data_IF_521599300853
#
_entry.id   IF_521599300853
#
_cell.length_a   1.000
_cell.length_b   1.000
_cell.length_c   1.000
_cell.angle_alpha   90.00
_cell.angle_beta   90.00
_cell.angle_gamma   90.00
#
_symmetry.space_group_name_H-M   'P 1'
#
loop_
_entity.id
_entity.type
_entity.pdbx_description
1 polymer ?
#
# COMPACT_ATOMS: atom_id res chain seq x y z
N UNK A 1 -10.46 14.00 -47.04
CA UNK A 1 -9.84 13.50 -46.31
C UNK A 1 -10.87 13.82 -45.25
N UNK A 2 -11.83 13.37 -45.29
CA UNK A 2 -12.64 13.53 -43.83
C UNK A 2 -11.92 12.55 -42.75
N UNK A 3 -11.38 13.14 -41.84
CA UNK A 3 -11.16 12.88 -40.40
C UNK A 3 -12.08 12.51 -39.62
N UNK A 4 -12.19 11.16 -39.09
CA UNK A 4 -13.58 11.12 -38.54
C UNK A 4 -13.08 10.68 -37.09
N UNK A 5 -12.72 11.97 -36.19
CA UNK A 5 -13.15 12.15 -35.20
C UNK A 5 -13.48 10.80 -34.30
N UNK A 6 -13.04 9.93 -34.17
CA UNK A 6 -13.09 8.64 -33.36
C UNK A 6 -13.49 9.22 -32.02
N UNK A 7 -14.66 9.49 -31.15
CA UNK A 7 -14.83 10.04 -30.18
C UNK A 7 -14.49 8.33 -29.41
N UNK A 8 -13.64 8.92 -28.55
CA UNK A 8 -13.69 7.30 -27.36
C UNK A 8 -14.10 7.64 -26.46
N UNK A 9 -14.83 6.84 -25.96
CA UNK A 9 -16.19 6.63 -25.10
C UNK A 9 -15.42 6.59 -24.09
N UNK A 10 -15.09 7.77 -23.27
CA UNK A 10 -14.80 7.77 -22.24
C UNK A 10 -15.62 7.36 -21.34
N UNK A 11 -15.60 6.95 -19.66
CA UNK A 11 -16.47 6.55 -18.21
C UNK A 11 -17.05 7.85 -18.35
N UNK A 12 -18.74 7.88 -18.83
CA UNK A 12 -19.32 8.31 -18.23
C UNK A 12 -19.57 8.69 -16.45
N UNK A 13 -19.34 9.99 -16.13
CA UNK A 13 -19.67 10.18 -14.49
C UNK A 13 -20.26 11.18 -14.22
N UNK A 14 -21.42 11.37 -13.51
CA UNK A 14 -21.90 12.31 -12.90
C UNK A 14 -21.82 12.26 -11.38
N UNK A 15 -21.04 13.11 -11.40
CA UNK A 15 -20.19 13.05 -9.57
C UNK A 15 -21.60 13.49 -8.41
N UNK A 16 -22.49 13.64 -8.93
CA UNK A 16 -23.43 13.65 -8.07
C UNK A 16 -24.82 13.22 -7.90
N UNK A 17 -24.29 11.82 -9.00
CA UNK A 17 -25.66 10.79 -8.96
C UNK A 17 -24.73 9.58 -8.57
N UNK A 18 -25.29 8.77 -7.64
CA UNK A 18 -24.69 7.81 -6.86
C UNK A 18 -24.85 6.69 -7.96
N UNK A 19 -25.69 6.57 -8.55
CA UNK A 19 -25.54 5.40 -8.92
C UNK A 19 -24.66 5.40 -10.47
N UNK A 20 -24.27 6.63 -10.76
CA UNK A 20 -23.26 6.83 -11.94
C UNK A 20 -22.33 6.75 -11.36
N UNK A 21 -21.68 7.08 -10.12
CA UNK A 21 -20.38 6.75 -9.09
C UNK A 21 -20.23 5.83 -9.18
N UNK A 22 -21.33 4.57 -8.72
CA UNK A 22 -21.43 3.37 -8.47
C UNK A 22 -21.04 1.98 -9.94
N UNK A 23 -21.72 2.76 -10.89
CA UNK A 23 -21.31 2.11 -12.34
C UNK A 23 -20.49 2.69 -12.66
N UNK A 24 -20.13 3.52 -12.67
CA UNK A 24 -18.51 3.89 -12.95
C UNK A 24 -17.29 3.31 -12.21
N UNK A 25 -17.18 3.05 -11.03
CA UNK A 25 -16.24 2.03 -10.44
C UNK A 25 -16.61 0.41 -10.23
N UNK A 26 -18.17 0.18 -10.68
CA UNK A 26 -18.07 -0.99 -11.11
C UNK A 26 -17.33 -1.54 -11.69
N UNK A 27 -17.52 -0.68 -13.35
CA UNK A 27 -16.69 -0.75 -14.67
C UNK A 27 -15.56 -1.35 -14.47
N UNK A 28 -14.79 0.16 -13.51
CA UNK A 28 -13.10 0.04 -13.47
C UNK A 28 -12.68 -1.71 -12.82
N UNK A 29 -13.80 -1.66 -11.84
CA UNK A 29 -13.22 -2.75 -10.72
C UNK A 29 -13.23 -4.44 -11.56
N UNK A 30 -14.45 -4.24 -12.53
CA UNK A 30 -14.61 -5.22 -13.33
C UNK A 30 -13.28 -5.43 -14.62
N UNK A 31 -13.17 -4.49 -14.76
CA UNK A 31 -11.58 -4.07 -15.76
C UNK A 31 -10.23 -4.57 -15.10
N UNK A 32 -10.37 -4.00 -13.84
CA UNK A 32 -8.88 -4.50 -13.22
C UNK A 32 -8.98 -6.07 -12.72
N UNK A 33 -9.68 -6.23 -12.56
CA UNK A 33 -10.22 -7.65 -12.33
C UNK A 33 -9.79 -9.24 -13.33
N UNK A 34 -9.36 -8.27 -14.51
CA UNK A 34 -8.91 -9.29 -15.62
C UNK A 34 -7.73 -9.22 -15.67
N UNK A 35 -7.07 -8.27 -15.12
CA UNK A 35 -5.18 -8.46 -15.18
C UNK A 35 -5.31 -9.82 -13.40
N UNK A 36 -6.54 -9.71 -12.53
CA UNK A 36 -6.16 -11.25 -12.01
C UNK A 36 -6.25 -12.20 -12.24
N UNK A 37 -5.05 -13.32 -12.36
CA UNK A 37 -5.44 -14.96 -12.75
C UNK A 37 -5.05 -15.74 -11.44
N UNK A 38 -5.00 -14.76 -10.29
CA UNK A 38 -4.85 -15.83 -9.18
C UNK A 38 -6.17 -16.78 -8.51
N UNK A 39 -6.95 -16.16 -9.37
CA UNK A 39 -8.64 -17.08 -8.96
C UNK A 39 -8.70 -18.21 -9.85
N UNK A 40 -7.86 -18.70 -11.20
CA UNK A 40 -8.15 -19.46 -11.83
C UNK A 40 -7.16 -20.63 -11.57
N UNK A 41 -7.44 -21.64 -12.56
CA UNK A 41 -6.65 -23.06 -12.19
C UNK A 41 -5.35 -22.79 -11.97
N UNK A 42 -4.60 -23.08 -11.43
CA UNK A 42 -3.28 -22.77 -11.35
C UNK A 42 -2.37 -21.86 -11.43
N UNK A 43 -3.33 -20.71 -11.12
CA UNK A 43 -3.08 -19.46 -10.58
C UNK A 43 -2.73 -19.32 -9.42
N UNK A 44 -1.90 -17.91 -8.59
CA UNK A 44 -1.90 -18.23 -7.02
C UNK A 44 -2.52 -16.51 -6.36
N UNK A 45 -3.83 -17.41 -5.65
CA UNK A 45 -4.38 -16.30 -4.82
C UNK A 45 -3.54 -15.32 -4.26
N UNK A 46 -4.34 -14.36 -4.44
CA UNK A 46 -3.43 -13.00 -4.13
C UNK A 46 -2.49 -12.04 -4.85
N UNK A 47 -2.23 -12.74 -6.19
CA UNK A 47 -1.03 -12.54 -7.11
C UNK A 47 -1.41 -11.93 -8.19
N UNK A 48 -1.44 -10.93 -8.43
CA UNK A 48 -1.77 -10.57 -9.90
C UNK A 48 -0.46 -10.70 -11.17
N UNK A 49 -0.51 -11.00 -12.26
CA UNK A 49 0.06 -11.31 -12.97
C UNK A 49 0.45 -10.03 -13.68
N UNK A 50 1.94 -10.30 -14.13
CA UNK A 50 3.11 -8.87 -14.60
C UNK A 50 3.84 -8.05 -13.61
N UNK A 51 2.99 -7.89 -12.17
CA UNK A 51 3.70 -6.82 -11.15
C UNK A 51 4.60 -7.59 -10.38
N UNK A 52 6.04 -7.18 -10.03
CA UNK A 52 6.48 -7.14 -9.09
C UNK A 52 5.85 -6.59 -7.84
N UNK A 53 4.67 -5.66 -7.68
CA UNK A 53 3.96 -5.32 -6.69
C UNK A 53 3.23 -6.32 -6.31
N UNK A 54 3.74 -7.22 -5.19
CA UNK A 54 3.47 -8.38 -4.57
C UNK A 54 2.46 -7.95 -3.69
N UNK A 55 2.06 -6.57 -2.90
CA UNK A 55 1.78 -6.50 -1.70
C UNK A 55 0.37 -5.44 -1.45
N UNK A 56 -0.27 -4.78 -3.27
CA UNK A 56 -0.78 -3.33 -3.19
C UNK A 56 -2.39 -3.26 -3.42
N UNK A 57 -2.98 -4.77 -2.97
CA UNK A 57 -4.04 -5.21 -3.64
C UNK A 57 -5.28 -4.77 -2.57
N UNK A 58 -4.81 -5.45 -1.49
CA UNK A 58 -5.58 -5.57 0.33
C UNK A 58 -7.16 -5.20 0.18
N UNK A 59 -7.48 -3.99 -0.24
CA UNK A 59 -8.57 -3.43 0.33
C UNK A 59 -9.53 -3.94 -1.18
N UNK A 60 -9.04 -4.01 -2.25
CA UNK A 60 -9.82 -4.37 -3.26
C UNK A 60 -10.13 -5.78 -3.50
N UNK A 61 -8.65 -6.87 -2.82
CA UNK A 61 -8.58 -7.87 -2.55
C UNK A 61 -9.89 -8.68 -1.70
N UNK A 62 -10.29 -7.86 -0.73
CA UNK A 62 -11.13 -7.90 0.12
C UNK A 62 -12.88 -8.61 -0.26
N UNK A 63 -13.14 -8.61 -1.49
CA UNK A 63 -14.09 -9.38 -2.03
C UNK A 63 -13.55 -10.72 -2.98
N UNK A 64 -12.18 -10.61 -2.59
CA UNK A 64 -11.67 -12.35 -3.89
C UNK A 64 -11.38 -13.01 -1.69
N UNK A 65 -10.92 -12.48 -1.09
CA UNK A 65 -11.30 -13.53 0.26
C UNK A 65 -12.51 -13.94 0.64
N UNK A 66 -13.54 -13.37 0.06
CA UNK A 66 -15.17 -14.12 0.26
C UNK A 66 -14.91 -15.34 -0.36
N UNK A 67 -13.77 -16.00 -1.38
CA UNK A 67 -13.92 -17.04 -1.99
C UNK A 67 -13.43 -18.22 -1.54
N UNK A 68 -12.48 -18.04 -0.90
CA UNK A 68 -11.67 -19.30 -0.76
C UNK A 68 -10.71 -19.31 0.68
N UNK A 69 -10.64 -20.86 0.78
CA UNK A 69 -10.27 -20.71 2.49
C UNK A 69 -8.67 -20.86 2.20
N UNK A 70 -8.13 -21.44 1.01
CA UNK A 70 -7.23 -21.67 0.30
C UNK A 70 -6.20 -20.62 0.10
N UNK A 71 -7.09 -19.22 -0.26
CA UNK A 71 -6.33 -17.96 -0.39
C UNK A 71 -6.55 -17.17 0.76
N UNK A 72 -6.87 -17.23 1.74
CA UNK A 72 -6.75 -17.02 2.66
C UNK A 72 -5.68 -17.63 3.57
N UNK A 73 -4.78 -18.93 3.46
CA UNK A 73 -4.12 -19.73 4.19
C UNK A 73 -3.18 -19.00 3.50
N UNK A 74 -2.67 -19.08 2.29
CA UNK A 74 -1.45 -18.60 1.49
C UNK A 74 -0.98 -17.32 2.25
N UNK A 75 -2.23 -15.96 2.14
CA UNK A 75 -1.57 -14.52 2.52
C UNK A 75 -1.43 -14.74 3.84
N UNK A 76 -2.38 -15.26 4.75
CA UNK A 76 -1.43 -14.99 6.24
C UNK A 76 -0.27 -16.04 6.53
N UNK A 77 0.36 -16.32 5.32
CA UNK A 77 1.29 -16.91 6.40
C UNK A 77 1.23 -18.21 7.02
N UNK A 78 2.43 -19.08 6.83
CA UNK A 78 2.54 -20.21 8.15
C UNK A 78 2.28 -19.75 9.36
N UNK A 79 2.43 -18.81 10.03
CA UNK A 79 2.99 -18.32 11.70
C UNK A 79 1.62 -17.33 11.25
N UNK A 80 0.61 -16.84 10.29
CA UNK A 80 -0.13 -15.90 10.80
C UNK A 80 0.17 -14.39 11.10
N UNK A 81 1.18 -14.14 10.28
CA UNK A 81 1.87 -12.76 10.35
C UNK A 81 1.80 -12.08 9.64
N UNK A 82 1.43 -12.45 8.10
CA UNK A 82 1.51 -11.86 6.82
C UNK A 82 2.53 -12.33 6.15
N UNK A 83 3.98 -13.06 6.64
CA UNK A 83 4.88 -13.08 6.58
C UNK A 83 5.12 -14.49 5.21
N UNK A 84 4.71 -14.96 4.24
CA UNK A 84 4.88 -16.41 4.06
C UNK A 84 6.15 -16.47 3.36
N UNK A 85 6.38 -17.57 3.79
CA UNK A 85 8.27 -17.80 3.65
C UNK A 85 8.55 -17.85 1.94
N UNK A 86 7.67 -18.27 1.26
CA UNK A 86 8.09 -18.22 -0.18
C UNK A 86 8.14 -16.34 -0.73
N UNK A 87 7.65 -15.61 -0.20
CA UNK A 87 8.18 -14.50 -0.47
C UNK A 87 8.68 -13.53 0.27
N UNK A 88 9.51 -13.98 1.15
CA UNK A 88 10.92 -13.76 1.94
C UNK A 88 11.30 -12.97 1.04
N UNK A 89 12.02 -12.99 -0.04
CA UNK A 89 13.05 -11.90 -0.71
C UNK A 89 12.38 -10.82 -1.37
N UNK A 90 11.45 -10.68 -0.89
CA UNK A 90 10.49 -9.61 -0.98
C UNK A 90 9.87 -8.87 0.00
N UNK A 91 10.45 -9.28 1.52
CA UNK A 91 9.51 -8.90 2.55
C UNK A 91 9.92 -7.87 3.30
N UNK A 92 9.33 -6.28 2.58
CA UNK A 92 9.74 -5.07 3.42
C UNK A 92 8.61 -5.16 4.76
N UNK A 93 8.62 -4.07 5.27
CA UNK A 93 8.09 -3.86 6.40
C UNK A 93 6.74 -3.39 5.85
N UNK A 94 6.84 -2.02 5.04
CA UNK A 94 5.66 -1.57 4.32
C UNK A 94 5.15 -2.68 3.86
N UNK A 95 5.52 -3.85 2.95
CA UNK A 95 4.82 -4.50 2.29
C UNK A 95 3.96 -5.87 3.18
N UNK A 96 4.40 -5.83 3.99
CA UNK A 96 3.79 -6.83 5.27
C UNK A 96 2.94 -5.71 5.76
N UNK A 97 3.33 -4.33 5.94
CA UNK A 97 2.13 -3.17 6.46
C UNK A 97 0.66 -3.18 5.87
N UNK A 98 1.25 -3.12 4.66
CA UNK A 98 0.03 -2.78 3.69
C UNK A 98 -1.27 -3.96 3.97
N UNK A 99 -0.42 -5.17 4.24
CA UNK A 99 -1.20 -6.27 4.13
C UNK A 99 -1.84 -6.17 6.24
N UNK A 100 -1.31 -5.77 6.55
CA UNK A 100 -1.85 -5.51 7.92
C UNK A 100 -2.60 -4.12 8.19
N UNK A 101 -2.89 -2.73 7.19
CA UNK A 101 -4.03 -2.35 7.25
C UNK A 101 -5.18 -2.73 6.33
N UNK A 102 -4.66 -3.56 5.33
CA UNK A 102 -6.01 -4.52 4.70
C UNK A 102 -6.62 -5.08 5.98
N UNK A 103 -6.21 -5.80 6.76
CA UNK A 103 -6.35 -6.34 7.60
C UNK A 103 -7.42 -5.71 8.83
N UNK A 104 -7.18 -4.84 9.29
CA UNK A 104 -7.14 -4.02 9.56
C UNK A 104 -8.66 -2.78 9.46
N UNK A 105 -8.86 -2.67 7.90
CA UNK A 105 -9.72 -2.11 7.29
C UNK A 105 -10.97 -3.34 6.96
N UNK A 106 -10.83 -4.48 7.08
CA UNK A 106 -11.91 -5.52 7.02
C UNK A 106 -12.24 -5.39 8.59
N UNK A 107 -11.85 -5.27 9.27
CA UNK A 107 -12.40 -5.66 10.94
C UNK A 107 -13.44 -4.10 10.86
N UNK A 108 -12.72 -2.91 10.48
CA UNK A 108 -12.95 -1.69 10.51
C UNK A 108 -14.51 -1.59 10.17
N UNK A 109 -14.86 -2.37 8.70
CA UNK A 109 -15.77 -2.23 7.70
C UNK A 109 -16.97 -3.24 8.23
N UNK A 110 -16.51 -4.01 9.17
CA UNK A 110 -17.22 -5.44 9.68
C UNK A 110 -17.70 -6.18 8.05
N UNK A 111 -16.06 -6.17 7.43
CA UNK A 111 -16.41 -7.22 6.37
C UNK A 111 -16.22 -8.60 7.23
N UNK A 112 -17.17 -9.77 6.25
CA UNK A 112 -17.42 -10.79 6.82
C UNK A 112 -16.21 -11.76 7.81
N UNK A 113 -16.44 -12.14 8.53
CA UNK A 113 -15.38 -12.95 9.31
C UNK A 113 -15.11 -14.04 8.30
N UNK A 114 -13.82 -14.14 8.81
CA UNK A 114 -13.66 -15.79 8.25
C UNK A 114 -14.23 -17.26 8.85
N UNK A 115 -14.02 -18.41 7.84
CA UNK A 115 -14.11 -19.51 8.41
C UNK A 115 -13.69 -19.79 10.19
N UNK A 116 -14.86 -20.14 10.75
CA UNK A 116 -14.67 -20.21 12.19
C UNK A 116 -13.11 -21.33 11.99
N UNK A 117 -12.29 -20.98 13.36
CA UNK A 117 -11.03 -21.70 13.45
C UNK A 117 -10.15 -21.39 12.91
N UNK A 118 -10.60 -20.26 11.95
CA UNK A 118 -9.80 -19.26 11.38
C UNK A 118 -9.35 -18.01 12.20
N UNK A 119 -8.07 -17.29 12.52
CA UNK A 119 -8.11 -16.00 12.85
C UNK A 119 -8.67 -14.76 12.08
N UNK A 120 -9.06 -14.18 12.90
CA UNK A 120 -10.37 -12.81 12.65
C UNK A 120 -9.18 -11.79 11.79
N UNK A 121 -9.89 -10.91 11.33
CA UNK A 121 -9.25 -9.84 10.67
C UNK A 121 -8.12 -9.06 11.50
N UNK A 122 -9.20 -8.70 12.93
CA UNK A 122 -8.33 -7.73 14.10
C UNK A 122 -7.12 -8.69 14.60
N UNK A 123 -7.02 -10.17 14.38
CA UNK A 123 -6.07 -10.80 15.02
C UNK A 123 -4.72 -10.64 13.99
N UNK A 124 -5.19 -10.63 12.91
CA UNK A 124 -4.15 -10.65 11.48
C UNK A 124 -3.46 -9.13 12.01
N UNK A 125 -4.28 -7.64 11.88
CA UNK A 125 -3.77 -7.17 12.11
C UNK A 125 -2.91 -6.85 13.41
N UNK A 126 -3.11 -7.16 14.34
CA UNK A 126 -2.08 -7.32 15.54
C UNK A 126 -1.13 -8.65 15.47
N UNK A 127 -1.19 -9.38 14.85
CA UNK A 127 0.11 -9.81 14.31
C UNK A 127 1.23 -9.16 13.47
N UNK A 128 0.55 -8.48 12.37
CA UNK A 128 1.87 -7.49 11.78
C UNK A 128 2.34 -6.70 12.38
N UNK A 129 1.13 -5.80 13.45
CA UNK A 129 2.13 -4.64 14.76
C UNK A 129 2.77 -5.40 16.07
N UNK A 130 2.55 -6.71 16.59
CA UNK A 130 3.49 -7.13 17.20
C UNK A 130 4.79 -7.69 16.82
N UNK A 131 4.89 -8.73 15.48
CA UNK A 131 5.62 -8.84 14.64
C UNK A 131 6.65 -7.35 14.40
N UNK A 132 6.09 -5.97 13.88
CA UNK A 132 6.73 -5.03 13.95
C UNK A 132 7.26 -4.21 14.82
N UNK A 133 6.59 -4.33 16.14
CA UNK A 133 7.13 -3.97 17.37
C UNK A 133 8.52 -4.40 18.13
N UNK A 134 8.55 -5.76 17.59
CA UNK A 134 10.20 -6.56 17.96
C UNK A 134 11.10 -6.22 17.18
N UNK A 135 11.04 -5.50 16.19
CA UNK A 135 12.15 -5.29 14.83
C UNK A 135 12.65 -3.75 15.14
N UNK A 136 12.20 -3.25 15.83
CA UNK A 136 12.32 -1.68 16.20
C UNK A 136 14.25 -1.73 16.16
N UNK A 137 14.66 -0.71 15.42
CA UNK A 137 16.14 -0.18 15.71
C UNK A 137 15.66 1.01 16.52
N UNK A 138 16.06 0.94 17.88
CA UNK A 138 16.48 2.05 18.28
C UNK A 138 18.33 2.04 18.87
N UNK A 139 18.74 1.79 17.72
CA UNK A 139 20.40 1.92 18.09
C UNK A 139 20.59 3.10 17.12
N UNK A 140 20.68 2.55 15.71
CA UNK A 140 21.27 3.49 14.55
C UNK A 140 19.58 4.81 14.40
N UNK A 141 20.29 5.81 13.64
CA UNK A 141 19.51 7.12 13.17
C UNK A 141 19.62 7.60 14.43
N UNK A 142 20.41 8.16 15.34
CA UNK A 142 20.26 8.90 16.44
C UNK A 142 19.16 8.07 17.65
N UNK A 143 18.91 6.80 17.31
CA UNK A 143 17.89 5.91 18.27
C UNK A 143 16.72 6.42 18.22
N UNK A 144 15.21 6.05 19.12
CA UNK A 144 14.09 6.30 18.86
C UNK A 144 13.46 4.85 18.37
N UNK A 145 12.26 4.96 18.21
CA UNK A 145 11.09 3.58 17.44
C UNK A 145 11.30 3.76 15.89
N UNK A 146 11.88 3.50 15.53
CA UNK A 146 11.88 3.05 13.65
C UNK A 146 12.26 1.57 13.42
N UNK A 147 11.90 1.47 12.26
CA UNK A 147 11.84 0.15 11.28
C UNK A 147 12.56 0.54 10.12
N UNK A 148 13.35 -0.32 9.77
CA UNK A 148 14.05 -0.60 8.70
C UNK A 148 13.02 -0.14 7.21
N UNK A 149 13.27 -0.56 6.36
CA UNK A 149 12.39 -1.02 4.89
C UNK A 149 12.52 -1.96 4.67
N UNK A 150 13.21 -3.08 5.04
CA UNK A 150 13.25 -4.50 4.32
C UNK A 150 12.90 -5.22 5.77
N UNK A 151 12.84 -6.58 5.87
CA UNK A 151 13.03 -7.33 7.26
C UNK A 151 13.64 -7.98 7.65
N UNK A 152 14.52 -8.47 6.74
CA UNK A 152 15.80 -9.36 7.00
C UNK A 152 16.92 -8.65 6.23
N UNK A 153 17.99 -8.83 7.21
CA UNK A 153 19.52 -8.09 6.48
C UNK A 153 19.92 -8.82 5.50
N UNK A 154 19.58 -9.77 4.93
CA UNK A 154 20.13 -10.23 3.44
C UNK A 154 19.20 -9.44 2.13
N UNK A 155 18.44 -8.77 2.37
CA UNK A 155 17.70 -7.97 1.69
C UNK A 155 18.16 -6.49 1.35
N UNK A 156 18.65 -6.74 -0.30
CA UNK A 156 18.55 -4.80 -0.36
C UNK A 156 17.62 -3.61 -0.07
N UNK A 157 18.33 -3.07 0.48
CA UNK A 157 17.71 -1.68 1.52
C UNK A 157 17.41 -1.69 2.58
N UNK A 158 18.13 -3.57 3.35
CA UNK A 158 17.94 -3.62 4.94
C UNK A 158 18.27 -2.47 5.97
N UNK A 159 19.52 -1.46 4.74
CA UNK A 159 20.44 -0.71 5.41
C UNK A 159 19.55 1.21 5.46
N UNK A 160 18.57 1.02 4.69
CA UNK A 160 17.36 2.09 4.49
C UNK A 160 16.07 2.31 5.66
N UNK A 161 16.51 3.46 6.46
CA UNK A 161 14.75 3.46 6.90
C UNK A 161 13.78 4.45 6.64
N UNK A 162 12.65 4.11 5.61
CA UNK A 162 12.10 4.97 5.21
C UNK A 162 10.83 5.36 5.69
N UNK A 163 10.00 6.47 5.17
CA UNK A 163 8.98 7.18 5.90
C UNK A 163 7.76 5.73 5.39
N UNK A 164 7.82 5.28 4.49
CA UNK A 164 6.82 4.14 4.09
C UNK A 164 6.49 2.85 5.21
N UNK A 165 7.40 2.13 5.97
CA UNK A 165 7.51 1.05 6.68
C UNK A 165 6.96 2.01 7.46
N UNK A 166 7.79 3.33 8.46
CA UNK A 166 7.10 3.29 9.79
C UNK A 166 5.93 3.87 9.59
N UNK A 167 5.72 4.51 8.52
CA UNK A 167 4.11 5.15 8.19
C UNK A 167 3.01 4.21 8.53
N UNK A 168 3.43 2.75 8.13
CA UNK A 168 2.62 1.74 7.74
C UNK A 168 2.36 1.20 9.33
N UNK A 169 3.46 1.17 10.08
CA UNK A 169 3.54 0.80 11.60
C UNK A 169 2.57 1.99 12.28
N UNK A 170 2.91 3.34 11.89
CA UNK A 170 2.32 4.19 12.67
C UNK A 170 0.53 4.17 12.49
N UNK A 171 0.31 3.79 11.35
CA UNK A 171 -0.74 3.51 10.82
C UNK A 171 -1.83 2.54 11.43
N UNK A 172 -1.33 1.17 11.36
CA UNK A 172 -1.63 -0.02 12.02
C UNK A 172 -1.94 0.69 13.16
N UNK A 173 -1.04 0.86 14.45
CA UNK A 173 -1.18 1.40 15.59
C UNK A 173 -1.99 2.33 16.18
N UNK A 174 -2.53 3.62 15.42
CA UNK A 174 -3.32 4.55 15.72
C UNK A 174 -4.74 3.79 15.30
N UNK A 175 -4.83 3.19 14.68
CA UNK A 175 -5.83 2.20 14.15
C UNK A 175 -6.53 1.36 15.02
N UNK A 176 -5.74 0.04 15.52
CA UNK A 176 -5.51 -0.65 16.76
C UNK A 176 -5.88 0.22 17.87
N UNK A 177 -5.29 1.17 18.42
CA UNK A 177 -5.71 1.69 19.72
C UNK A 177 -6.65 2.37 19.63
N UNK A 178 -7.64 2.72 18.50
CA UNK A 178 -9.16 3.09 18.63
C UNK A 178 -9.76 1.77 18.36
N UNK A 179 -9.77 1.27 17.57
CA UNK A 179 -10.42 -0.39 17.90
C UNK A 179 -10.72 -1.11 19.12
N UNK A 180 -9.25 -0.81 19.98
CA UNK A 180 -9.45 -2.10 20.99
C UNK A 180 -9.33 -0.89 22.23
N UNK A 181 -9.25 0.27 22.07
CA UNK A 181 -8.96 0.69 23.44
C UNK A 181 -7.85 0.45 24.26
N UNK A 182 -6.88 0.35 23.84
CA UNK A 182 -5.48 -0.18 24.32
C UNK A 182 -4.30 0.86 24.24
N UNK A 183 -4.20 1.82 25.11
CA UNK A 183 -3.08 2.53 24.97
C UNK A 183 -1.85 2.33 24.47
N UNK A 184 -1.16 0.81 24.90
CA UNK A 184 0.46 0.36 23.85
C UNK A 184 0.12 0.89 22.38
N UNK A 185 -0.46 0.72 21.72
CA UNK A 185 -0.80 1.03 20.67
C UNK A 185 -0.59 2.12 20.45
N UNK A 186 -1.56 3.19 21.17
CA UNK A 186 -1.03 4.88 20.62
C UNK A 186 0.36 5.15 21.02
N UNK A 187 0.95 4.45 22.42
CA UNK A 187 2.01 4.88 22.43
C UNK A 187 2.99 5.05 21.36
N UNK A 188 3.39 3.60 21.03
CA UNK A 188 4.37 3.71 19.73
C UNK A 188 3.56 4.29 18.17
N UNK A 189 2.53 4.75 18.11
CA UNK A 189 2.12 5.26 17.22
C UNK A 189 2.86 6.88 17.67
N UNK A 190 2.62 7.13 18.64
CA UNK A 190 3.49 8.60 19.26
C UNK A 190 4.45 8.99 18.83
N UNK A 191 5.39 7.98 19.32
CA UNK A 191 6.99 7.47 18.97
C UNK A 191 7.52 7.21 18.17
N UNK A 192 6.93 6.78 17.18
CA UNK A 192 6.87 6.46 15.93
C UNK A 192 6.77 8.08 14.90
N UNK A 193 5.72 8.74 15.48
CA UNK A 193 5.44 10.24 14.65
C UNK A 193 6.76 11.11 15.25
N UNK A 194 6.71 11.12 16.49
CA UNK A 194 8.24 11.81 17.03
C UNK A 194 9.69 11.72 16.52
N UNK A 195 9.76 10.13 16.20
CA UNK A 195 11.14 9.75 15.44
C UNK A 195 10.59 10.41 14.08
N UNK A 196 9.70 10.59 13.37
CA UNK A 196 9.98 10.79 12.04
C UNK A 196 10.47 12.43 11.59
N UNK A 197 9.54 13.18 12.89
CA UNK A 197 9.87 14.86 12.95
C UNK A 197 10.85 14.77 13.24
N UNK A 198 11.99 14.34 14.27
CA UNK A 198 13.10 14.40 15.28
C UNK A 198 14.35 14.06 13.66
N UNK A 199 14.04 12.82 12.86
CA UNK A 199 15.24 12.50 11.66
C UNK A 199 15.06 13.45 10.86
N UNK A 200 14.15 14.71 10.89
CA UNK A 200 13.62 15.43 9.46
C UNK A 200 13.17 15.10 8.19
N UNK A 201 12.49 13.64 8.57
CA UNK A 201 11.84 13.46 7.55
C UNK A 201 10.68 13.71 7.11
N UNK A 202 9.94 14.81 8.08
CA UNK A 202 8.72 15.69 7.80
C UNK A 202 9.38 16.88 8.47
N UNK A 203 9.43 17.87 7.30
CA UNK A 203 9.70 19.08 7.41
C UNK A 203 8.58 20.27 8.50
N UNK A 204 8.68 21.55 8.85
CA UNK A 204 8.04 21.94 9.29
C UNK A 204 6.67 22.69 8.51
N UNK A 205 6.65 22.53 7.18
CA UNK A 205 5.51 22.58 6.27
C UNK A 205 4.79 21.51 6.43
N UNK A 206 5.24 20.09 7.27
CA UNK A 206 4.52 18.89 6.94
C UNK A 206 4.76 18.27 5.58
N UNK A 207 5.79 18.12 4.88
CA UNK A 207 6.41 17.66 4.08
C UNK A 207 7.15 16.45 4.61
N UNK A 208 6.39 15.25 3.93
CA UNK A 208 7.39 14.12 3.96
C UNK A 208 8.40 13.46 3.58
N UNK A 209 9.56 13.18 3.35
CA UNK A 209 10.25 12.75 2.35
C UNK A 209 10.54 11.50 2.45
N UNK A 210 11.30 10.82 1.65
CA UNK A 210 10.94 8.68 1.27
C UNK A 210 11.65 8.60 2.56
N UNK A 211 13.38 8.79 3.13
CA UNK A 211 13.92 8.25 3.77
C UNK A 211 15.84 8.88 3.41
N UNK A 212 16.01 7.27 4.41
CA UNK A 212 17.93 7.76 4.25
C UNK A 212 18.53 6.96 4.75
N UNK A 213 19.72 6.47 4.61
CA UNK A 213 20.62 5.15 4.58
C UNK A 213 21.14 5.47 5.86
N UNK A 214 21.09 4.59 6.85
CA UNK A 214 21.89 4.58 8.07
C UNK A 214 23.23 5.03 8.30
N UNK A 215 23.88 4.68 7.46
CA UNK A 215 25.56 5.31 6.71
C UNK A 215 25.83 6.35 6.87
N UNK A 216 24.71 7.48 6.22
CA UNK A 216 24.58 8.72 6.09
C UNK A 216 24.01 9.12 7.36
N UNK A 217 23.75 8.70 8.52
CA UNK A 217 23.64 9.15 9.92
C UNK A 217 22.19 10.29 9.87
N UNK A 218 21.44 10.01 9.27
CA UNK A 218 19.74 10.06 9.59
C UNK A 218 19.16 11.95 10.02
N UNK A 219 20.56 12.64 9.58
CA UNK A 219 20.61 14.19 10.63
C UNK A 219 19.33 15.03 10.01
N UNK A 220 18.64 16.31 10.33
CA UNK A 220 18.40 16.06 12.04
C UNK A 220 17.33 17.49 12.10
N UNK A 221 16.45 17.50 12.79
CA UNK A 221 16.72 18.93 13.73
C UNK A 221 15.40 18.88 14.89
N UNK A 222 15.95 18.60 16.19
CA UNK A 222 15.23 18.58 17.15
C UNK A 222 14.12 19.32 17.85
N UNK A 223 12.76 19.31 17.91
CA UNK A 223 12.01 20.33 18.80
C UNK A 223 10.80 19.60 19.25
N UNK A 224 10.88 19.64 21.14
CA UNK A 224 9.69 19.67 21.91
C UNK A 224 8.29 18.98 21.37
N UNK A 225 7.96 18.60 22.94
CA UNK A 225 7.02 17.57 23.32
C UNK A 225 5.78 18.07 23.90
N UNK A 226 4.13 18.17 23.91
CA UNK A 226 3.52 17.85 24.70
C UNK A 226 2.11 17.50 24.50
N UNK A 227 1.00 17.10 25.53
CA UNK A 227 -0.13 16.10 25.25
C UNK A 227 -1.07 16.77 24.29
N UNK A 228 -1.59 16.51 23.24
CA UNK A 228 -2.91 15.60 23.50
C UNK A 228 -4.04 16.10 23.62
N UNK A 229 -4.73 16.03 22.45
CA UNK A 229 -6.45 17.41 21.86
C UNK A 229 -6.45 18.27 21.38
N UNK A 230 -5.25 18.99 20.93
CA UNK A 230 -5.18 19.97 19.88
C UNK A 230 -3.94 20.03 19.10
N UNK A 231 -2.93 19.20 19.25
CA UNK A 231 -2.27 18.79 18.56
C UNK A 231 -2.00 18.30 17.66
N UNK A 232 -3.01 17.12 17.47
CA UNK A 232 -3.35 15.89 16.66
C UNK A 232 -4.45 16.97 15.08
N UNK A 233 -5.21 17.98 16.43
CA UNK A 233 -6.14 18.75 14.91
C UNK A 233 -5.22 19.42 13.92
N UNK A 234 -4.10 20.19 14.85
CA UNK A 234 -2.80 21.00 14.19
C UNK A 234 -1.95 20.08 13.24
N UNK A 235 -1.33 18.88 13.13
CA UNK A 235 -1.12 18.42 12.59
C UNK A 235 -1.71 17.37 11.54
N UNK A 236 -3.23 17.02 11.65
CA UNK A 236 -4.08 16.72 10.79
C UNK A 236 -3.92 17.95 10.00
N UNK A 237 -4.07 19.29 9.96
CA UNK A 237 -4.66 20.78 9.06
C UNK A 237 -3.24 20.74 8.39
N UNK A 238 -2.00 20.73 8.90
CA UNK A 238 -0.36 20.82 8.69
C UNK A 238 -0.05 19.64 7.63
N UNK A 239 -0.07 18.44 7.87
CA UNK A 239 -0.46 17.89 6.48
C UNK A 239 -1.30 17.66 5.73
N UNK A 240 -2.49 18.02 5.83
CA UNK A 240 -3.59 18.26 4.64
C UNK A 240 -3.33 19.69 3.73
N UNK A 241 -2.59 20.55 4.11
CA UNK A 241 -1.97 21.78 3.74
C UNK A 241 -1.11 20.92 2.40
N UNK A 242 0.15 20.84 3.44
CA UNK A 242 1.29 20.11 2.49
C UNK A 242 0.72 18.85 1.76
N UNK A 243 -0.14 18.33 1.69
CA UNK A 243 -0.73 17.19 0.81
C UNK A 243 -1.36 18.31 -0.07
N UNK A 244 -2.57 18.91 0.09
CA UNK A 244 -2.78 19.60 -1.03
C UNK A 244 -1.87 20.33 -2.02
N UNK A 245 -0.95 21.08 -1.75
CA UNK A 245 0.00 21.84 -1.96
C UNK A 245 1.01 20.97 -3.07
N UNK A 246 1.19 19.94 -2.47
CA UNK A 246 2.13 18.74 -3.48
C UNK A 246 1.52 18.18 -4.18
N UNK A 247 0.46 17.22 -4.21
CA UNK A 247 -0.22 16.33 -4.60
C UNK A 247 -1.44 16.97 -5.45
N UNK A 248 -1.74 17.82 -5.57
CA UNK A 248 -2.80 18.69 -6.23
C UNK A 248 -2.32 20.08 -6.62
N UNK A 249 -1.40 20.38 -7.92
CA UNK A 249 -1.05 21.37 -7.63
C UNK A 249 -1.88 22.13 -9.08
N UNK A 250 -2.53 21.42 -9.71
CA UNK A 250 -3.52 21.99 -10.61
C UNK A 250 -4.67 21.48 -10.60
N UNK A 251 -5.80 22.38 -11.18
CA UNK A 251 -7.06 22.58 -10.74
C UNK A 251 -8.02 21.21 -9.82
N UNK A 252 -6.93 21.21 -8.56
CA UNK A 252 -7.37 20.58 -7.68
C UNK A 252 -7.22 18.79 -7.84
N UNK A 253 -6.97 18.48 -8.95
CA UNK A 253 -6.47 17.28 -9.51
C UNK A 253 -4.74 16.65 -8.97
N UNK A 254 -5.61 15.38 -8.23
CA UNK A 254 -4.27 14.58 -7.95
C UNK A 254 -3.09 14.08 -9.02
N UNK A 255 -2.19 14.61 -8.31
CA UNK A 255 -0.65 14.03 -8.97
C UNK A 255 0.44 13.39 -8.32
N UNK A 256 1.11 13.18 -8.99
CA UNK A 256 2.45 12.05 -8.55
C UNK A 256 3.05 12.43 -8.69
N UNK A 257 3.69 13.38 -8.28
CA UNK A 257 5.05 14.89 -8.07
C UNK A 257 6.88 13.81 -8.62
N UNK A 258 6.70 12.94 -8.51
CA UNK A 258 7.63 12.48 -8.59
C UNK A 258 8.28 11.86 -9.66
N UNK A 259 7.48 11.71 -10.27
CA UNK A 259 7.20 10.81 -11.93
C UNK A 259 6.08 11.23 -12.96
N UNK A 260 5.15 11.59 -12.54
CA UNK A 260 3.95 11.78 -13.53
C UNK A 260 4.76 12.33 -14.94
N UNK A 261 4.81 13.75 -14.53
CA UNK A 261 5.32 14.68 -15.05
C UNK A 261 6.17 14.45 -16.93
N UNK A 262 6.83 13.08 -16.85
CA UNK A 262 7.24 12.20 -17.63
C UNK A 262 7.01 11.10 -17.72
N UNK A 263 5.59 10.69 -17.25
CA UNK A 263 5.23 9.45 -17.34
C UNK A 263 6.16 8.04 -16.86
N UNK A 264 6.85 8.64 -15.92
CA UNK A 264 8.49 7.91 -16.10
C UNK A 264 7.95 6.68 -14.41
N UNK A 265 7.03 7.00 -14.14
CA UNK A 265 6.69 6.12 -13.10
C UNK A 265 6.81 4.89 -12.97
N UNK A 266 7.09 4.02 -11.29
CA UNK A 266 7.38 2.37 -11.35
C UNK A 266 6.06 2.14 -11.12
N UNK A 267 5.93 0.64 -11.24
CA UNK A 267 4.59 0.31 -11.14
C UNK A 267 3.89 0.44 -9.84
N UNK A 268 4.61 0.70 -9.19
CA UNK A 268 4.29 0.84 -7.73
C UNK A 268 3.35 2.50 -7.01
N UNK A 269 4.09 3.11 -7.96
CA UNK A 269 3.55 5.02 -8.21
C UNK A 269 2.76 4.78 -8.58
N UNK A 270 2.04 3.86 -9.87
CA UNK A 270 1.04 4.00 -10.18
C UNK A 270 -0.30 4.19 -9.42
N UNK A 271 -0.16 3.28 -8.36
CA UNK A 271 -1.10 2.53 -7.28
C UNK A 271 -0.87 3.86 -6.45
N UNK A 272 -0.13 5.13 -6.08
CA UNK A 272 0.18 5.74 -4.77
C UNK A 272 -1.69 6.97 -4.89
N UNK A 273 -2.07 7.07 -6.01
CA UNK A 273 -3.15 7.69 -5.96
C UNK A 273 -4.37 7.42 -5.47
N UNK A 274 -4.51 6.00 -5.63
CA UNK A 274 -5.59 5.41 -4.93
C UNK A 274 -5.54 5.17 -3.54
N UNK A 275 -4.36 4.98 -3.28
CA UNK A 275 -4.08 5.32 -1.05
C UNK A 275 -5.02 6.67 -0.82
N UNK A 276 -3.87 7.89 -1.86
CA UNK A 276 -4.21 9.16 -0.95
C UNK A 276 -5.69 9.63 -0.92
N UNK A 277 -6.35 9.23 -1.89
CA UNK A 277 -7.68 9.39 -2.25
C UNK A 277 -8.88 8.82 -1.16
N UNK A 278 -8.34 7.25 -1.08
CA UNK A 278 -8.81 6.76 -0.14
C UNK A 278 -8.66 7.37 1.55
N UNK A 279 -7.77 7.59 1.42
CA UNK A 279 -7.08 7.63 3.01
C UNK A 279 -7.59 9.01 3.42
N UNK A 280 -7.74 10.15 2.44
CA UNK A 280 -8.21 11.54 2.66
C UNK A 280 -9.52 10.89 2.50
N UNK A 281 -10.64 10.15 2.33
CA UNK A 281 -11.40 10.18 2.23
C UNK A 281 -12.13 9.54 3.63
N UNK A 282 -11.38 8.67 4.34
CA UNK A 282 -11.25 8.10 5.45
C UNK A 282 -11.27 9.14 6.44
N UNK A 283 -10.43 10.22 6.28
CA UNK A 283 -9.86 11.18 6.91
C UNK A 283 -11.32 11.99 7.44
N UNK A 284 -11.97 11.95 6.38
CA UNK A 284 -13.25 13.15 7.00
C UNK A 284 -13.87 11.92 7.31
N UNK A 285 -14.54 10.94 7.57
CA UNK A 285 -15.00 10.41 8.93
C UNK A 285 -14.31 10.45 10.23
N UNK A 286 -13.24 10.28 10.39
CA UNK A 286 -12.45 10.19 11.69
C UNK A 286 -12.37 11.67 12.04
N UNK A 287 -12.17 13.14 11.34
CA UNK A 287 -12.05 14.28 11.27
C UNK A 287 -12.92 15.08 10.61
N UNK A 288 -14.22 15.09 10.92
CA UNK A 288 -15.42 15.63 10.39
C UNK A 288 -15.00 17.05 9.63
N UNK A 289 -14.67 17.76 10.46
CA UNK A 289 -13.80 19.03 10.33
C UNK A 289 -13.53 19.25 8.74
N UNK A 290 -12.23 17.75 8.29
CA UNK A 290 -11.94 18.18 7.01
C UNK A 290 -12.93 17.81 6.14
N UNK A 291 -14.00 17.71 6.03
CA UNK A 291 -14.67 17.09 5.35
C UNK A 291 -15.02 18.04 4.16
N UNK A 292 -15.44 20.02 4.39
CA UNK A 292 -15.40 20.55 3.19
C UNK A 292 -14.15 20.75 2.80
N UNK A 293 -12.75 20.15 3.53
CA UNK A 293 -11.59 20.93 3.02
C UNK A 293 -10.98 19.55 1.67
N UNK A 294 -11.34 18.71 2.34
CA UNK A 294 -11.13 17.08 1.69
C UNK A 294 -11.67 16.74 -0.05
N UNK A 295 -13.03 17.30 -0.27
CA UNK A 295 -14.19 16.69 -0.76
C UNK A 295 -14.15 17.49 -2.07
N UNK A 296 -13.60 18.81 -2.36
CA UNK A 296 -13.58 19.21 -3.66
C UNK A 296 -12.52 18.63 -4.59
N UNK A 297 -11.62 18.51 -3.67
CA UNK A 297 -10.38 17.59 -4.07
C UNK A 297 -10.42 16.39 -4.31
N UNK A 298 -11.55 15.52 -3.73
CA UNK A 298 -11.70 14.08 -4.29
C UNK A 298 -12.87 14.28 -5.32
N UNK A 299 -13.42 14.94 -5.94
CA UNK A 299 -14.34 15.37 -6.85
C UNK A 299 -14.05 15.41 -8.20
N UNK A 300 -12.82 16.71 -7.60
CA UNK A 300 -12.17 17.23 -9.29
C UNK A 300 -11.57 15.95 -9.35
N UNK A 301 -10.59 15.45 -8.68
CA UNK A 301 -9.94 13.94 -9.09
C UNK A 301 -10.62 13.29 -9.57
N UNK A 302 -11.23 12.89 -9.21
CA UNK A 302 -12.96 11.80 -9.66
C UNK A 302 -12.92 11.88 -11.04
N UNK A 303 -13.82 13.32 -11.42
CA UNK A 303 -13.98 13.42 -12.55
C UNK A 303 -12.84 13.85 -13.99
N UNK A 304 -11.50 14.21 -13.92
CA UNK A 304 -10.32 14.07 -13.81
C UNK A 304 -10.07 12.96 -14.74
N UNK A 305 -10.03 11.67 -13.43
CA UNK A 305 -10.08 10.49 -13.53
C UNK A 305 -10.90 9.75 -14.86
N UNK A 306 -11.75 9.73 -14.87
CA UNK A 306 -13.64 9.06 -15.64
C UNK A 306 -13.16 9.47 -17.32
N UNK A 307 -12.33 10.68 -17.24
CA UNK A 307 -11.90 11.18 -18.93
C UNK A 307 -10.62 10.68 -19.29
N UNK A 308 -9.93 10.30 -18.22
CA UNK A 308 -8.67 9.37 -18.98
C UNK A 308 -8.61 8.20 -18.63
N UNK A 309 -10.21 7.59 -18.99
CA UNK A 309 -10.36 6.17 -18.60
C UNK A 309 -10.92 5.81 -20.36
N UNK A 310 -10.15 6.32 -21.40
CA UNK A 310 -10.69 5.82 -22.75
C UNK A 310 -9.58 5.53 -23.17
N UNK A 311 -8.75 4.69 -22.78
CA UNK A 311 -7.62 4.03 -23.68
C UNK A 311 -8.14 3.45 -24.52
N UNK A 312 -7.30 3.48 -25.82
CA UNK A 312 -8.30 3.10 -27.14
C UNK A 312 -7.23 1.26 -27.50
N UNK A 313 -8.95 0.38 -29.02
CA UNK A 313 -8.41 -0.57 -28.85
C UNK A 313 -6.57 -0.50 -29.08
N UNK A 314 -5.86 -2.07 -28.85
CA UNK A 314 -6.11 -3.50 -28.55
C UNK A 314 -6.95 -3.49 -26.97
N UNK A 315 -6.78 -2.81 -26.72
CA UNK A 315 -7.29 -2.62 -24.90
C UNK A 315 -9.09 -1.81 -25.16
N UNK A 316 -10.04 -2.05 -24.34
CA UNK A 316 -11.55 -1.86 -23.71
C UNK A 316 -11.98 -0.88 -24.33
N UNK A 317 -11.45 0.10 -24.74
CA UNK A 317 -12.00 1.52 -25.09
C UNK A 317 -11.84 1.90 -24.05
N UNK A 318 -11.79 2.02 -23.09
CA UNK A 318 -12.21 2.25 -21.69
C UNK A 318 -11.10 1.92 -20.54
N UNK A 319 -9.66 2.06 -21.03
CA UNK A 319 -8.26 1.43 -19.93
C UNK A 319 -7.68 2.85 -19.53
N UNK A 320 -8.35 3.07 -18.11
CA UNK A 320 -7.53 4.34 -17.50
C UNK A 320 -5.98 4.20 -17.51
N UNK A 321 -5.50 5.57 -18.05
CA UNK A 321 -4.35 5.98 -17.15
C UNK A 321 -4.19 6.93 -15.95
N UNK A 322 -2.72 7.23 -15.98
CA UNK A 322 -2.53 7.87 -14.66
C UNK A 322 -2.80 9.24 -14.62
N UNK A 323 -2.49 9.59 -15.87
CA UNK A 323 -2.05 11.50 -15.82
C UNK A 323 -3.71 12.28 -15.84
N UNK A 324 -4.62 12.26 -14.94
CA UNK A 324 -5.92 13.28 -15.04
C UNK A 324 -5.64 14.63 -15.87
N UNK A 325 -4.35 15.03 -15.35
CA UNK A 325 -4.57 16.66 -15.85
C UNK A 325 -4.49 16.53 -17.65
N UNK A 326 -3.93 15.28 -17.83
CA UNK A 326 -4.42 15.38 -19.64
C UNK A 326 -5.80 15.46 -20.35
N UNK A 327 -6.61 15.14 -19.56
CA UNK A 327 -8.58 15.40 -19.53
C UNK A 327 -8.50 14.42 -20.44
N UNK A 328 -8.65 14.37 -21.47
CA UNK A 328 -9.16 13.34 -22.57
C UNK A 328 -8.12 12.44 -23.15
N UNK A 329 -6.90 13.07 -23.26
CA UNK A 329 -6.05 12.65 -24.36
C UNK A 329 -5.42 11.66 -23.25
N UNK A 330 -5.46 10.68 -23.59
CA UNK A 330 -5.49 9.40 -23.41
C UNK A 330 -3.30 9.38 -22.77
N UNK A 331 -3.24 9.37 -21.44
CA UNK A 331 -1.54 8.86 -21.39
C UNK A 331 -0.62 8.24 -21.74
N UNK A 332 -1.61 7.03 -22.37
CA UNK A 332 -0.67 5.65 -22.81
C UNK A 332 -0.10 4.95 -21.69
N UNK A 333 -0.37 4.74 -21.20
CA UNK A 333 0.06 3.96 -19.30
C UNK A 333 -1.52 3.31 -18.95
N UNK A 334 -1.15 2.14 -18.86
CA UNK A 334 -2.14 1.11 -18.18
C UNK A 334 -1.60 0.10 -17.12
N UNK A 335 -2.62 -0.83 -16.76
CA UNK A 335 -2.71 -1.40 -15.66
C UNK A 335 -3.12 -1.34 -14.43
N UNK A 336 -2.67 -2.74 -13.40
CA UNK A 336 -3.33 -2.61 -12.09
C UNK A 336 -3.41 -0.92 -11.21
N UNK A 337 -2.68 -0.64 -10.94
CA UNK A 337 -2.00 0.83 -10.36
C UNK A 337 -3.54 1.82 -10.92
N UNK A 338 -3.08 2.37 -12.13
CA UNK A 338 -3.98 2.97 -13.33
C UNK A 338 -5.22 3.07 -12.87
N UNK A 339 -5.87 1.31 -13.10
CA UNK A 339 -7.29 1.23 -12.49
C UNK A 339 -7.63 1.38 -11.26
N UNK A 340 -6.89 0.96 -10.85
CA UNK A 340 -7.28 1.09 -9.26
C UNK A 340 -7.07 2.72 -8.43
N UNK A 341 -6.03 3.65 -8.82
CA UNK A 341 -6.31 4.93 -9.14
C UNK A 341 -7.35 5.77 -9.39
N UNK A 342 -7.93 5.13 -10.93
CA UNK A 342 -9.04 5.65 -11.31
C UNK A 342 -10.47 5.27 -10.42
N UNK A 343 -10.50 3.96 -10.42
CA UNK A 343 -11.91 3.10 -9.70
C UNK A 343 -11.82 3.94 -7.66
N UNK A 344 -10.69 4.08 -7.42
CA UNK A 344 -10.32 5.24 -5.86
C UNK A 344 -10.78 6.19 -5.90
N UNK A 345 -10.06 7.06 -6.81
CA UNK A 345 -11.30 8.24 -7.14
C UNK A 345 -12.57 8.74 -6.56
N UNK A 346 -12.89 7.65 -8.18
CA UNK A 346 -14.15 7.77 -8.34
C UNK A 346 -15.12 6.90 -7.12
N UNK A 347 -15.21 6.03 -6.61
CA UNK A 347 -15.75 5.39 -5.45
C UNK A 347 -15.77 5.95 -4.23
N UNK A 348 -14.61 6.98 -3.44
CA UNK A 348 -14.13 7.67 -2.59
C UNK A 348 -15.62 8.75 -2.44
N UNK A 349 -16.24 9.40 -3.24
CA UNK A 349 -17.47 10.41 -3.27
C UNK A 349 -18.50 9.84 -2.74
N UNK A 350 -18.85 8.12 -2.53
CA UNK A 350 -19.95 7.44 -1.76
C UNK A 350 -19.69 7.47 -0.32
N UNK A 351 -18.18 8.56 0.28
CA UNK A 351 -17.74 8.47 1.34
C UNK A 351 -19.25 8.74 2.75
N UNK A 352 -19.76 9.59 2.59
CA UNK A 352 -21.02 10.08 3.28
C UNK A 352 -22.29 8.80 3.58
N UNK A 353 -22.49 8.23 2.35
CA UNK A 353 -22.79 7.20 2.69
C UNK A 353 -22.90 6.07 3.45
N UNK A 354 -21.32 5.94 3.60
CA UNK A 354 -20.78 4.62 3.90
C UNK A 354 -20.93 4.61 5.38
N UNK A 355 -20.66 3.76 6.65
CA UNK A 355 -20.58 3.50 8.16
C UNK A 355 -19.19 4.17 8.33
N UNK A 356 -19.18 4.77 9.52
CA UNK A 356 -17.47 5.37 10.04
C UNK A 356 -17.07 3.67 10.19
N UNK A 357 -15.65 3.78 10.51
CA UNK A 357 -15.14 2.68 10.96
C UNK A 357 -15.13 2.42 11.80
N UNK A 358 -15.31 1.14 12.19
CA UNK A 358 -16.23 0.37 13.93
C UNK A 358 -15.02 0.55 14.98
N UNK A 359 -15.39 0.50 16.20
CA UNK A 359 -14.53 -0.41 16.96
C UNK A 359 -14.86 -2.14 17.95
N UNK A 360 -14.21 -2.03 18.71
CA UNK A 360 -14.72 -3.55 19.21
C UNK A 360 -16.23 -3.11 20.27
N UNK A 361 -16.16 -2.10 20.63
CA UNK A 361 -17.45 -1.49 21.12
C UNK A 361 -18.82 -1.29 20.14
N UNK A 362 -18.48 -0.82 18.78
CA UNK A 362 -19.07 -0.23 17.82
C UNK A 362 -19.45 -0.75 17.21
N UNK A 363 -19.29 -2.52 17.62
CA UNK A 363 -20.27 -3.45 16.36
C UNK A 363 -19.54 -4.14 15.71
N UNK A 364 -18.26 -3.69 15.89
CA UNK A 364 -17.02 -4.63 14.96
C UNK A 364 -17.27 -6.09 15.62
N UNK A 365 -16.88 -7.10 14.59
CA UNK A 365 -17.22 -8.41 14.63
C UNK A 365 -15.93 -9.52 14.95
N UNK A 366 -15.03 -8.95 14.14
CA UNK A 366 -13.90 -9.47 13.97
C UNK A 366 -13.20 -9.84 15.33
N UNK A 367 -12.85 -11.31 15.67
CA UNK A 367 -12.24 -11.54 17.03
C UNK A 367 -10.35 -11.46 16.98
N UNK A 368 -10.39 -10.62 18.13
CA UNK A 368 -8.74 -10.66 18.23
C UNK A 368 -8.39 -11.74 18.92
N UNK A 369 -6.39 -11.17 18.86
CA UNK A 369 -5.75 -11.75 19.67
C UNK A 369 -4.61 -11.04 20.08
N UNK A 370 -3.96 -10.79 21.19
CA UNK A 370 -3.40 -10.28 21.65
C UNK A 370 -1.94 -10.66 21.98
N UNK A 371 -1.74 -11.86 21.45
CA UNK A 371 -0.51 -12.46 21.49
C UNK A 371 0.02 -12.69 19.78
N UNK A 372 -0.65 -12.28 19.22
CA UNK A 372 -1.00 -13.07 17.35
C UNK A 372 0.64 -12.42 17.09
N UNK A 373 1.66 -13.16 16.45
CA UNK A 373 2.65 -12.83 15.89
C UNK A 373 4.12 -13.10 16.72
N UNK A 374 3.43 -13.46 18.09
CA UNK A 374 4.41 -13.72 19.50
C UNK A 374 5.45 -14.75 19.32
N UNK A 375 4.87 -15.42 18.13
CA UNK A 375 5.36 -16.77 18.04
C UNK A 375 6.28 -17.18 16.37
N UNK A 376 5.95 -15.84 16.07
CA UNK A 376 6.80 -15.81 14.43
C UNK A 376 8.16 -15.49 14.86
N UNK A 377 8.87 -16.75 14.79
CA UNK A 377 10.47 -17.26 15.22
C UNK A 377 11.00 -16.29 14.82
N UNK A 378 11.47 -15.28 15.87
CA UNK A 378 12.99 -14.23 15.48
C UNK A 378 14.09 -14.93 15.23
N UNK A 379 14.20 -15.92 13.84
CA UNK A 379 15.58 -16.38 13.64
C UNK A 379 16.02 -15.63 12.33
N UNK A 380 15.92 -14.08 12.94
CA UNK A 380 16.30 -13.25 11.40
C UNK A 380 17.99 -13.54 10.87
N UNK A 381 18.62 -15.06 11.60
CA UNK A 381 19.64 -15.67 11.13
C UNK A 381 19.77 -15.44 10.00
N UNK A 382 20.43 -14.70 9.47
CA UNK A 382 21.55 -14.57 8.11
C UNK A 382 21.52 -15.58 7.78
N UNK A 383 20.79 -15.98 6.60
CA UNK A 383 21.35 -17.61 5.56
C UNK A 383 22.66 -17.52 5.96
N UNK A 384 22.96 -18.55 6.90
CA UNK A 384 24.09 -19.25 7.45
C UNK A 384 25.25 -18.49 6.09
N UNK A 385 26.24 -18.31 6.48
CA UNK A 385 27.27 -17.74 4.86
C UNK A 385 27.80 -18.68 4.38
N UNK A 386 27.44 -19.36 3.25
CA UNK A 386 27.97 -20.52 2.56
C UNK A 386 29.42 -20.95 3.15
N UNK A 387 29.77 -22.28 3.34
CA UNK A 387 30.10 -22.68 4.17
C UNK A 387 31.55 -22.90 3.06
N UNK A 388 32.53 -23.15 3.07
CA UNK A 388 33.98 -23.29 2.22
C UNK A 388 33.61 -24.29 1.18
N UNK A 389 32.49 -25.66 1.55
CA UNK A 389 31.54 -26.06 0.63
C UNK A 389 30.88 -26.00 0.06
N UNK A 390 29.29 -24.96 0.31
CA UNK A 390 28.40 -24.46 -0.47
C UNK A 390 29.52 -24.14 -1.96
N UNK A 391 30.53 -23.08 -1.32
CA UNK A 391 31.24 -22.64 -2.43
C UNK A 391 31.79 -22.75 -3.17
N UNK A 392 32.46 -24.02 -2.98
CA UNK A 392 33.32 -25.18 -3.93
C UNK A 392 32.03 -25.36 -4.59
N UNK A 393 31.04 -26.44 -4.15
CA UNK A 393 29.89 -27.19 -5.19
C UNK A 393 29.30 -25.77 -5.88
N UNK A 394 28.96 -24.76 -5.55
CA UNK A 394 28.34 -23.70 -6.24
C UNK A 394 29.51 -23.61 -7.65
N UNK A 395 30.77 -23.40 -7.29
CA UNK A 395 31.60 -22.90 -8.35
C UNK A 395 32.00 -24.03 -9.76
N UNK A 396 31.95 -25.14 -8.78
CA UNK A 396 32.26 -26.85 -9.59
C UNK A 396 30.74 -26.75 -10.48
N UNK A 397 29.05 -26.40 -9.94
CA UNK A 397 28.15 -26.39 -10.84
C UNK A 397 28.34 -25.63 -12.03
N UNK A 398 28.55 -23.99 -11.22
CA UNK A 398 29.30 -23.22 -12.28
C UNK A 398 29.85 -23.24 -13.57
N UNK A 399 30.98 -23.72 -13.12
CA UNK A 399 31.84 -24.13 -14.60
C UNK A 399 31.17 -25.44 -15.71
N UNK A 400 30.52 -26.37 -14.74
CA UNK A 400 29.84 -27.41 -15.67
C UNK A 400 28.92 -26.64 -16.42
N UNK A 401 27.97 -26.18 -16.28
CA UNK A 401 27.02 -25.22 -16.65
C UNK A 401 27.49 -24.16 -17.54
N UNK A 402 28.70 -23.52 -17.69
CA UNK A 402 29.40 -22.94 -18.27
C UNK A 402 30.09 -23.67 -19.89
N UNK A 403 30.63 -24.85 -19.23
CA UNK A 403 31.30 -25.55 -20.53
C UNK A 403 30.64 -25.99 -20.75
N UNK A 404 29.13 -26.61 -20.40
CA UNK A 404 27.88 -27.62 -21.25
C UNK A 404 27.19 -26.67 -22.29
N UNK A 405 27.26 -25.26 -21.56
CA UNK A 405 26.35 -24.09 -22.49
C UNK A 405 27.44 -23.95 -23.83
N UNK A 406 28.87 -23.74 -23.77
CA UNK A 406 30.17 -23.57 -24.37
C UNK A 406 30.33 -24.59 -25.63
N UNK A 407 30.42 -25.54 -25.25
CA UNK A 407 30.35 -26.81 -25.65
C UNK A 407 29.05 -27.44 -26.58
N UNK A 408 27.41 -26.83 -26.46
CA UNK A 408 26.29 -26.79 -27.30
C UNK A 408 26.46 -25.77 -27.89
N UNK A 409 27.14 -24.42 -27.80
CA UNK A 409 27.07 -23.61 -29.17
C UNK A 409 28.26 -23.82 -29.83
N UNK A 410 29.27 -24.30 -29.52
CA UNK A 410 30.42 -24.54 -30.22
C UNK A 410 30.05 -25.99 -31.23
N UNK A 411 29.20 -26.60 -30.81
CA UNK A 411 28.58 -27.41 -31.49
C UNK A 411 27.67 -27.18 -32.40
N UNK A 412 26.77 -26.47 -32.54
CA UNK A 412 25.97 -26.16 -32.70
C UNK A 412 26.58 -24.66 -34.28
N UNK A 413 27.26 -24.30 -33.89
CA UNK A 413 28.16 -23.19 -34.71
C UNK A 413 28.95 -24.21 -35.78
N UNK A 414 29.04 -25.10 -35.56
CA UNK A 414 29.67 -26.38 -36.47
C UNK A 414 28.70 -26.87 -37.45
#
# INVERSE_FOLDING_TARGET
MLISSVVHAEIELNIDDETSIKNAAATIAYDMMTYYKGNQSGGIPGVFTWTSTKSYLGLLLVGIWRNVGDSYRLLRGENVDMMPANWSQSMGNDDQGFWGMTAMSAAETKFPDPPAGSPGWLALAQAVFNTQAVRIDNTTCNGGVSLRWQVYPYLTGYTYKNSIANGCFFNIGARLARYTNNATYADYAELTWEWVKNVGYMDEKYNIYDGAHIDENCAATMYNYTNGSAIWEERVKGLLNATFTNFFPTDQIAYEIACEAKLSCTTDMFSFKAYLTRWLAATTKMAPFTYDLIMPYLKASAVAAAKQCNGPSPFNDRTCGLSWIKGTNWDGTYGVGQQMAAMSAIFVNLVQKTQAPVTNSTGGTSVGNSAAGSSSTTTLDAVKPPSTGDRVGAGMVTTVVLVGMTGMFGWMSL
#
